data_IF_393257610512
#
_entry.id   IF_393257610512
#
_cell.length_a   1.000
_cell.length_b   1.000
_cell.length_c   1.000
_cell.angle_alpha   90.00
_cell.angle_beta   90.00
_cell.angle_gamma   90.00
#
_symmetry.space_group_name_H-M   'P 1'
#
loop_
_entity.id
_entity.type
_entity.pdbx_description
1 polymer ?
#
# COMPACT_ATOMS: atom_id res chain seq x y z
N UNK A 1 1.79 5.80 -25.87
CA UNK A 1 1.53 7.00 -26.07
C UNK A 1 1.71 7.05 -24.57
N UNK A 2 3.22 7.54 -23.51
CA UNK A 2 3.24 8.40 -22.52
C UNK A 2 2.11 8.52 -22.12
N UNK A 3 0.96 7.62 -21.52
CA UNK A 3 -0.04 8.23 -20.74
C UNK A 3 0.36 8.79 -19.21
N UNK A 4 0.14 10.27 -19.54
CA UNK A 4 0.41 11.14 -18.52
C UNK A 4 -0.23 10.56 -16.94
N UNK A 5 0.64 10.34 -16.22
CA UNK A 5 0.02 9.83 -14.72
C UNK A 5 -1.14 10.89 -14.54
N UNK A 6 -2.55 10.53 -14.09
CA UNK A 6 -3.73 11.55 -14.03
C UNK A 6 -3.17 12.51 -12.17
N UNK A 7 -3.78 13.47 -12.44
CA UNK A 7 -3.47 14.43 -10.68
C UNK A 7 -3.99 13.08 -9.49
N UNK A 8 -5.23 12.79 -10.04
CA UNK A 8 -5.99 11.67 -8.90
C UNK A 8 -4.71 10.75 -8.24
N UNK A 9 -3.83 10.32 -9.15
CA UNK A 9 -3.27 9.39 -8.96
C UNK A 9 -2.05 10.17 -7.40
N UNK A 10 -1.22 11.01 -7.41
CA UNK A 10 -0.64 12.08 -7.10
C UNK A 10 -1.75 12.27 -6.16
N UNK A 11 -2.33 12.67 -5.63
CA UNK A 11 -3.73 12.82 -4.33
C UNK A 11 -3.43 11.65 -3.88
N UNK A 12 -3.86 10.55 -4.51
CA UNK A 12 -4.07 9.02 -3.50
C UNK A 12 -2.57 8.96 -2.58
N UNK A 13 -1.60 9.41 -3.61
CA UNK A 13 0.17 9.08 -3.23
C UNK A 13 0.44 9.91 -1.87
N UNK A 14 -0.53 11.09 -1.68
CA UNK A 14 -0.27 12.25 -0.80
C UNK A 14 -1.06 11.86 0.08
N UNK A 15 -2.35 11.07 0.49
CA UNK A 15 -3.86 10.66 1.18
C UNK A 15 -2.55 9.26 1.62
N UNK A 16 -2.08 8.35 0.90
CA UNK A 16 -1.44 7.43 1.28
C UNK A 16 -0.56 7.79 2.23
N UNK A 17 0.51 8.62 1.94
CA UNK A 17 1.69 8.88 2.61
C UNK A 17 1.47 9.90 4.00
N UNK A 18 0.31 10.34 4.04
CA UNK A 18 -0.39 11.27 5.11
C UNK A 18 -1.23 10.18 5.82
N UNK A 19 -0.99 8.85 5.75
CA UNK A 19 -2.25 7.80 6.32
C UNK A 19 -3.95 8.27 6.39
N UNK A 20 -4.04 8.74 5.43
CA UNK A 20 -5.53 9.15 5.24
C UNK A 20 -5.90 7.82 3.94
N UNK A 21 -5.58 6.13 4.43
CA UNK A 21 -5.66 5.17 3.51
C UNK A 21 -7.32 4.66 3.16
N UNK A 22 -8.15 5.51 4.10
CA UNK A 22 -9.90 5.06 3.46
C UNK A 22 -9.92 5.32 2.11
N UNK A 23 -9.00 7.00 2.13
CA UNK A 23 -9.14 8.10 0.79
C UNK A 23 -8.39 8.13 0.11
N UNK A 24 -7.31 7.37 0.01
CA UNK A 24 -6.55 6.59 -0.92
C UNK A 24 -6.89 5.58 -1.65
N UNK A 25 -7.80 4.37 -0.53
CA UNK A 25 -8.44 3.70 -1.53
C UNK A 25 -9.86 4.16 -2.24
N UNK A 26 -10.34 5.39 -2.17
CA UNK A 26 -11.52 6.07 -3.03
C UNK A 26 -11.04 6.56 -3.73
N UNK A 27 -9.71 6.95 -4.10
CA UNK A 27 -9.08 8.05 -4.92
C UNK A 27 -8.88 7.00 -6.09
N UNK A 28 -7.96 5.96 -5.63
CA UNK A 28 -7.13 4.45 -6.41
C UNK A 28 -8.36 4.36 -7.31
N UNK A 29 -9.62 3.57 -6.21
CA UNK A 29 -10.66 3.12 -6.94
C UNK A 29 -11.19 3.90 -7.93
N UNK A 30 -11.44 4.80 -8.25
CA UNK A 30 -11.95 5.39 -9.26
C UNK A 30 -11.17 5.54 -10.39
N UNK A 31 -9.68 5.38 -10.27
CA UNK A 31 -8.80 5.13 -11.35
C UNK A 31 -8.91 3.70 -11.83
N UNK A 32 -8.69 2.73 -10.96
CA UNK A 32 -8.53 1.49 -11.37
C UNK A 32 -9.52 1.24 -12.00
N UNK A 33 -11.03 1.37 -11.76
CA UNK A 33 -12.22 0.86 -12.30
C UNK A 33 -11.75 1.47 -14.05
N UNK A 34 -11.59 2.35 -14.11
CA UNK A 34 -11.58 3.06 -15.19
C UNK A 34 -10.10 2.69 -16.13
N UNK A 35 -9.39 2.05 -15.64
CA UNK A 35 -8.31 2.01 -15.94
C UNK A 35 -8.04 0.53 -16.68
N UNK A 36 -7.25 0.65 -17.93
CA UNK A 36 -6.57 -0.75 -18.92
C UNK A 36 -5.31 -1.32 -18.36
N UNK A 37 -5.31 -2.35 -18.96
CA UNK A 37 -3.58 -2.67 -18.73
C UNK A 37 -2.86 -1.72 -19.21
N UNK A 38 -1.40 -1.68 -18.39
CA UNK A 38 -1.08 -1.84 -16.95
C UNK A 38 -1.21 -1.41 -16.06
N UNK A 39 -2.08 -0.23 -16.16
CA UNK A 39 -2.28 1.06 -14.85
C UNK A 39 -3.36 0.26 -13.79
N UNK A 40 -4.07 -0.75 -14.40
CA UNK A 40 -5.04 -1.39 -13.82
C UNK A 40 -4.72 -1.90 -12.61
N UNK A 41 -3.49 -3.14 -12.68
CA UNK A 41 -2.68 -3.75 -11.91
C UNK A 41 -1.92 -2.95 -10.77
N UNK A 42 -1.39 -2.18 -11.69
CA UNK A 42 -0.68 -0.54 -10.55
C UNK A 42 -1.65 -0.11 -9.92
N UNK A 43 -2.43 0.16 -9.78
CA UNK A 43 -3.11 1.04 -8.97
C UNK A 43 -4.04 -0.05 -8.10
N UNK A 44 -4.66 -1.06 -8.45
CA UNK A 44 -4.85 -2.31 -7.70
C UNK A 44 -3.78 -2.26 -6.41
N UNK A 45 -2.62 -2.47 -6.55
CA UNK A 45 -1.67 -2.78 -5.90
C UNK A 45 -1.16 -1.71 -4.77
N UNK A 46 -1.28 -0.84 -5.37
CA UNK A 46 -1.28 0.01 -4.19
C UNK A 46 -2.34 0.54 -3.25
N UNK A 47 -3.47 0.42 -3.72
CA UNK A 47 -5.28 0.64 -3.59
C UNK A 47 -4.68 -0.65 -2.25
N UNK A 48 -4.96 -1.70 -2.78
CA UNK A 48 -4.85 -3.36 -1.64
C UNK A 48 -3.73 -2.57 -0.61
N UNK A 49 -2.35 -2.20 -0.92
CA UNK A 49 -2.01 -1.79 0.11
C UNK A 49 -2.13 -0.68 0.83
N UNK A 50 -2.96 -0.23 0.52
CA UNK A 50 -3.36 1.21 1.37
C UNK A 50 -4.71 0.77 2.26
N UNK A 51 -5.64 -0.46 1.69
CA UNK A 51 -6.55 -1.02 2.66
C UNK A 51 -6.26 -1.71 3.53
N UNK A 52 -4.49 -2.47 3.22
CA UNK A 52 -4.19 -2.92 4.44
C UNK A 52 -4.17 -2.63 5.57
N UNK A 53 -3.20 -1.24 5.36
CA UNK A 53 -2.83 -0.15 6.58
C UNK A 53 -4.23 0.13 7.31
N UNK A 54 -5.18 0.36 6.46
CA UNK A 54 -6.58 0.83 6.76
C UNK A 54 -7.35 -0.52 7.96
N UNK A 55 -6.46 -1.55 7.10
CA UNK A 55 -7.23 -2.85 8.30
C UNK A 55 -6.60 -3.00 8.99
N UNK A 56 -5.45 -2.79 9.41
CA UNK A 56 -4.28 -2.45 10.49
C UNK A 56 -4.76 -1.63 11.76
N UNK A 57 -5.26 -0.38 11.09
CA UNK A 57 -5.59 0.81 12.56
C UNK A 57 -6.97 0.43 12.66
N UNK A 58 -8.17 -0.46 12.24
CA UNK A 58 -9.24 -1.19 12.77
C UNK A 58 -8.53 -2.44 13.23
N UNK A 59 -7.63 -2.76 13.83
CA UNK A 59 -6.89 -4.14 14.52
C UNK A 59 -7.37 -5.37 13.72
N UNK A 60 -7.88 -5.24 12.07
CA UNK A 60 -8.10 -6.27 11.66
C UNK A 60 -6.42 -7.07 10.99
N UNK A 61 -5.92 -7.78 11.91
CA UNK A 61 -4.51 -8.06 11.37
C UNK A 61 -4.84 -9.23 9.91
N UNK A 62 -6.11 -10.06 9.65
CA UNK A 62 -6.13 -11.02 8.98
C UNK A 62 -6.03 -10.19 7.70
N UNK A 63 -7.13 -9.39 7.11
CA UNK A 63 -7.26 -8.55 6.38
C UNK A 63 -5.64 -7.37 5.90
N UNK A 64 -5.06 -6.70 6.90
CA UNK A 64 -3.92 -7.04 6.73
C UNK A 64 -2.81 -7.41 6.16
N UNK A 65 -2.85 -8.77 6.61
CA UNK A 65 -2.06 -9.44 6.11
C UNK A 65 -2.18 -10.17 4.59
N UNK A 66 -3.53 -10.07 4.37
CA UNK A 66 -3.64 -11.06 2.96
C UNK A 66 -3.59 -9.87 2.23
N UNK A 67 -3.93 -8.41 2.33
CA UNK A 67 -4.05 -7.45 1.34
C UNK A 67 -2.37 -7.08 0.65
N UNK A 68 -1.50 -7.11 2.30
CA UNK A 68 -0.29 -6.78 2.09
C UNK A 68 0.22 -7.64 1.04
N UNK A 69 0.15 -9.08 1.27
CA UNK A 69 0.43 -10.06 0.11
C UNK A 69 0.21 -10.35 -1.17
N UNK A 70 -1.20 -9.73 -1.28
CA UNK A 70 -1.93 -9.21 -2.70
C UNK A 70 -0.94 -8.29 -3.58
N UNK A 71 -1.35 -7.07 -2.43
CA UNK A 71 -0.90 -6.04 -3.28
C UNK A 71 0.48 -5.96 -3.73
N UNK A 72 1.76 -6.34 -2.78
CA UNK A 72 2.64 -6.89 -2.87
C UNK A 72 2.79 -7.59 -4.33
N UNK A 73 2.29 -8.63 -4.47
CA UNK A 73 2.17 -9.49 -5.71
C UNK A 73 2.21 -8.94 -6.96
N UNK A 74 0.79 -8.33 -7.06
CA UNK A 74 0.61 -7.67 -8.07
C UNK A 74 2.03 -6.60 -8.59
N UNK A 75 2.26 -5.26 -7.46
CA UNK A 75 3.68 -4.40 -7.94
C UNK A 75 4.77 -5.12 -8.46
N UNK A 76 4.74 -6.58 -7.70
CA UNK A 76 6.06 -6.95 -8.38
C UNK A 76 6.68 -7.84 -9.46
N UNK A 77 5.17 -6.96 -10.23
CA UNK A 77 5.90 -7.09 -11.69
C UNK A 77 6.05 -5.84 -12.97
N UNK A 78 5.99 -5.34 -11.71
CA UNK A 78 6.30 -3.50 -12.63
C UNK A 78 7.99 -3.11 -12.21
N UNK A 79 8.38 -2.48 -13.09
CA UNK A 79 9.92 -1.60 -13.02
C UNK A 79 10.32 -1.01 -11.39
N UNK A 80 11.34 -1.28 -11.12
CA UNK A 80 11.77 -0.37 -9.75
C UNK A 80 11.58 0.81 -9.75
N UNK A 81 11.18 1.63 -10.81
CA UNK A 81 10.11 2.77 -10.94
C UNK A 81 9.25 2.97 -12.15
N UNK A 82 7.87 2.89 -11.63
CA UNK A 82 6.90 2.53 -12.30
C UNK A 82 6.08 4.15 -12.12
N UNK A 83 5.04 4.96 -12.52
CA UNK A 83 4.64 6.12 -12.73
C UNK A 83 4.85 7.44 -11.63
N UNK A 84 6.39 7.00 -11.89
CA UNK A 84 6.99 8.18 -11.20
C UNK A 84 6.75 7.75 -9.65
N UNK A 85 6.88 6.88 -9.02
CA UNK A 85 7.22 6.23 -8.20
C UNK A 85 8.18 5.25 -7.90
N UNK A 86 9.06 5.07 -6.49
CA UNK A 86 9.60 3.90 -6.05
C UNK A 86 9.22 2.58 -5.87
N UNK A 87 9.19 1.69 -6.32
CA UNK A 87 8.46 0.45 -6.47
C UNK A 87 8.82 -0.16 -5.72
N UNK A 88 9.94 -0.30 -5.80
CA UNK A 88 10.72 -1.34 -5.40
C UNK A 88 10.71 -1.10 -3.46
N UNK A 89 10.74 -0.02 -3.66
CA UNK A 89 11.29 0.69 -2.08
C UNK A 89 10.13 0.23 -1.12
N UNK A 90 8.80 0.65 -1.61
CA UNK A 90 7.04 0.55 -1.43
C UNK A 90 7.35 -1.35 -1.54
N UNK A 91 7.57 -1.90 -1.69
CA UNK A 91 7.63 -3.42 -2.03
C UNK A 91 8.40 -3.54 -0.94
N UNK A 92 8.79 -3.74 -0.44
CA UNK A 92 10.41 -3.36 0.58
C UNK A 92 9.81 -3.62 1.89
N UNK A 93 9.44 -1.92 1.91
CA UNK A 93 8.40 -2.05 2.74
C UNK A 93 7.41 -2.27 3.16
N UNK A 94 6.64 -3.12 2.50
CA UNK A 94 5.29 -3.69 2.32
C UNK A 94 5.76 -5.39 2.77
N UNK A 95 6.86 -5.32 2.36
CA UNK A 95 7.48 -6.70 2.89
C UNK A 95 7.56 -7.18 4.49
N UNK A 96 8.32 -5.95 4.60
CA UNK A 96 8.87 -5.67 6.06
C UNK A 96 7.93 -5.80 7.02
N UNK A 97 6.51 -5.26 6.62
CA UNK A 97 4.86 -5.00 7.35
C UNK A 97 4.81 -6.21 7.73
N UNK A 98 5.01 -7.02 6.19
CA UNK A 98 4.23 -8.01 6.33
C UNK A 98 4.55 -9.19 6.80
N UNK A 99 6.00 -9.20 7.51
CA UNK A 99 6.75 -10.30 7.98
C UNK A 99 6.82 -10.03 9.64
N UNK A 100 6.67 -8.59 10.03
CA UNK A 100 6.34 -8.21 11.54
C UNK A 100 4.77 -8.75 11.91
N UNK A 101 3.90 -8.33 10.86
CA UNK A 101 2.61 -9.02 11.37
C UNK A 101 2.78 -9.92 11.94
N UNK A 102 3.03 -11.23 10.88
CA UNK A 102 3.13 -11.90 10.81
C UNK A 102 3.76 -12.98 12.10
N UNK A 103 5.07 -12.51 12.58
CA UNK A 103 6.08 -12.69 13.22
C UNK A 103 4.55 -11.87 15.11
N UNK A 104 4.26 -11.13 14.92
CA UNK A 104 3.47 -10.70 16.23
C UNK A 104 2.06 -11.63 16.70
N UNK A 105 1.38 -11.89 15.20
CA UNK A 105 0.25 -12.59 15.30
C UNK A 105 -1.05 -11.73 15.54
N UNK A 106 -1.96 -12.46 15.13
CA UNK A 106 -3.21 -11.67 15.91
C UNK A 106 -3.65 -11.31 17.06
N UNK A 107 -2.92 -12.28 17.74
CA UNK A 107 -3.81 -12.00 19.09
C UNK A 107 -3.40 -10.47 19.72
N UNK A 108 -2.01 -10.32 19.45
CA UNK A 108 -1.67 -8.73 19.83
C UNK A 108 -1.95 -7.55 19.40
N UNK A 109 -2.70 -7.63 18.14
CA UNK A 109 -3.40 -6.40 17.08
C UNK A 109 -4.87 -6.21 17.32
N UNK A 110 -5.03 -7.41 18.19
CA UNK A 110 -6.60 -7.36 18.44
C UNK A 110 -6.71 -6.78 19.57
N UNK A 111 -5.90 -7.28 20.44
CA UNK A 111 -5.62 -6.73 21.66
C UNK A 111 -5.16 -5.17 21.90
N UNK A 112 -5.07 -4.65 21.31
CA UNK A 112 -4.18 -3.40 21.20
C UNK A 112 -2.83 -3.40 21.61
N UNK A 113 -1.99 -4.27 22.20
CA UNK A 113 -0.90 -4.80 23.01
C UNK A 113 0.30 -4.61 21.85
N UNK A 114 0.69 -4.05 20.84
CA UNK A 114 2.17 -3.25 20.66
C UNK A 114 2.62 -3.54 21.96
N UNK A 115 3.84 -3.82 22.49
CA UNK A 115 4.56 -3.27 23.77
C UNK A 115 5.03 -2.13 23.08
N UNK A 116 5.68 -1.48 24.51
CA UNK A 116 6.56 -0.60 24.16
C UNK A 116 7.68 -0.12 23.30
N UNK A 117 8.01 -1.34 23.04
CA UNK A 117 9.57 -1.61 22.32
C UNK A 117 9.31 -2.06 20.39
N UNK A 118 7.44 -2.16 20.43
CA UNK A 118 7.28 -2.33 19.44
C UNK A 118 6.37 -1.23 18.13
N UNK A 119 6.97 -0.72 17.79
CA UNK A 119 6.95 0.46 16.90
C UNK A 119 6.54 -0.15 15.09
N UNK A 120 5.67 0.03 14.56
CA UNK A 120 5.38 -0.78 13.23
C UNK A 120 5.89 0.40 12.50
N UNK A 121 7.07 0.33 11.59
CA UNK A 121 7.13 0.97 10.02
C UNK A 121 5.93 1.06 9.51
N UNK A 122 5.44 1.82 8.73
CA UNK A 122 4.31 1.52 7.96
C UNK A 122 4.88 2.05 7.04
N UNK A 123 4.87 1.62 5.46
CA UNK A 123 4.86 1.61 4.03
C UNK A 123 4.75 2.89 3.42
N UNK A 124 5.48 3.75 3.59
CA UNK A 124 5.73 4.93 2.50
C UNK A 124 5.50 4.89 1.12
N UNK A 125 5.07 6.04 0.24
CA UNK A 125 5.53 5.92 -1.37
C UNK A 125 6.23 7.21 -1.69
N UNK A 126 7.35 6.64 -2.02
CA UNK A 126 8.71 7.41 -2.86
C UNK A 126 8.65 7.84 -3.62
N UNK A 127 8.76 9.15 -4.23
CA UNK A 127 8.43 9.95 -5.55
C UNK A 127 9.70 9.87 -6.21
N UNK A 128 9.96 9.54 -7.26
CA UNK A 128 10.97 9.40 -8.17
C UNK A 128 10.80 10.92 -8.66
N UNK A 129 12.44 11.94 -8.27
CA UNK A 129 13.00 12.96 -9.23
C UNK A 129 13.72 11.93 -10.56
N UNK A 130 13.05 11.83 -11.55
CA UNK A 130 13.90 11.81 -13.09
C UNK A 130 14.58 12.77 -13.48
#
# INVERSE_FOLDING_TARGET
MSEIIPQEFWQGVEQFNSGEFYACHDTLEALWIEAGEPEKSFYQGILQIAVALYHLENRNWRGAVILLGEGGNRLRRYPSSYGGIDVDELLSQSAALLTNLQQIGPDKIVAGNLGENQVLSLPRIVVTTD
#
